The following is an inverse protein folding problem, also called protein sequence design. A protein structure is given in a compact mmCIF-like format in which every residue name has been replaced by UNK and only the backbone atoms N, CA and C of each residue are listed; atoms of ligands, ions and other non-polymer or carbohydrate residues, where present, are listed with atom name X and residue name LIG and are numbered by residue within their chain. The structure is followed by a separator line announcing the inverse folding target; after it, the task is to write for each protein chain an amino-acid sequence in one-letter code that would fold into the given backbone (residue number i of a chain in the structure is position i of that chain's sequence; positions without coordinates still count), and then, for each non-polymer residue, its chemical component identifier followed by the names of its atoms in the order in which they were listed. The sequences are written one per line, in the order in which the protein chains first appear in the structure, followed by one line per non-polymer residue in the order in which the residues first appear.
data_IF_817981367806
#
_entry.id   IF_817981367806
#
_cell.length_a   1.000
_cell.length_b   1.000
_cell.length_c   1.000
_cell.angle_alpha   90.00
_cell.angle_beta   90.00
_cell.angle_gamma   90.00
#
_symmetry.space_group_name_H-M   'P 1'
#
loop_
_entity.id
_entity.type
_entity.pdbx_description
1 polymer ?
#
# COMPACT_ATOMS: atom_id res chain seq x y z
N UNK A 1 -4.99 -13.05 -4.84
CA UNK A 1 -6.44 -12.69 -4.75
C UNK A 1 -7.04 -12.76 -3.46
N UNK A 2 -6.07 -11.88 -2.42
CA UNK A 2 -6.87 -10.73 -1.77
C UNK A 2 -6.94 -9.52 -0.88
N UNK A 3 -6.19 -8.62 -2.19
CA UNK A 3 -6.73 -7.09 -2.96
C UNK A 3 -8.08 -7.17 -3.20
N UNK A 4 -8.55 -8.32 -3.63
CA UNK A 4 -9.95 -7.49 -4.29
C UNK A 4 -10.84 -7.85 -2.88
N UNK A 5 -10.52 -7.90 -2.22
CA UNK A 5 -11.47 -7.87 -0.66
C UNK A 5 -11.44 -6.81 -0.04
N UNK A 6 -10.00 -5.89 -1.38
CA UNK A 6 -10.05 -4.43 -0.41
C UNK A 6 -10.69 -2.99 -1.41
N UNK A 7 -10.93 -3.72 -2.32
CA UNK A 7 -11.56 -2.78 -3.74
C UNK A 7 -12.67 -1.88 -2.95
N UNK A 8 -13.36 -2.25 -2.14
CA UNK A 8 -14.32 -1.11 -1.97
C UNK A 8 -13.58 0.12 -0.65
N UNK A 9 -12.31 0.14 -0.54
CA UNK A 9 -11.60 1.37 0.06
C UNK A 9 -11.29 2.33 -0.74
N UNK A 10 -11.62 3.55 0.14
CA UNK A 10 -11.03 4.76 -0.52
C UNK A 10 -9.55 4.57 -0.96
N UNK A 11 -9.16 4.87 -2.23
CA UNK A 11 -7.18 4.80 -2.49
C UNK A 11 -7.19 5.92 -2.71
N UNK A 12 -6.28 6.37 -4.22
CA UNK A 12 -6.40 7.59 -4.20
C UNK A 12 -6.75 8.10 -5.87
N UNK A 13 -7.46 9.01 -5.60
CA UNK A 13 -8.32 9.04 -7.18
C UNK A 13 -7.08 10.25 -7.93
N UNK A 14 -6.86 9.43 -9.01
CA UNK A 14 -6.15 9.99 -10.48
C UNK A 14 -6.34 9.81 -11.26
N UNK A 15 -7.10 10.83 -12.29
CA UNK A 15 -7.51 11.23 -12.92
C UNK A 15 -9.22 10.59 -13.19
N UNK A 16 -9.65 10.37 -11.92
CA UNK A 16 -11.07 10.28 -11.36
C UNK A 16 -11.14 8.57 -11.25
N UNK A 17 -10.35 7.97 -11.97
CA UNK A 17 -10.28 6.28 -10.63
C UNK A 17 -9.45 6.31 -9.76
N UNK A 18 -10.30 5.17 -8.74
CA UNK A 18 -9.55 4.87 -7.84
C UNK A 18 -8.18 3.98 -7.53
N UNK A 19 -7.50 4.61 -7.38
CA UNK A 19 -6.14 3.21 -7.46
C UNK A 19 -5.56 3.07 -5.76
N UNK A 20 -5.98 1.44 -5.52
CA UNK A 20 -6.51 1.29 -4.18
C UNK A 20 -5.36 0.82 -3.85
N UNK A 21 -4.33 -0.19 -5.05
CA UNK A 21 -3.48 -0.95 -5.06
C UNK A 21 -2.09 -0.77 -5.86
N UNK A 22 -1.02 -1.07 -5.88
CA UNK A 22 0.07 -1.07 -6.71
C UNK A 22 0.40 -2.28 -6.06
N UNK A 23 0.90 -2.84 -7.09
CA UNK A 23 1.67 -4.54 -7.12
C UNK A 23 2.70 -4.24 -8.26
N UNK A 24 4.05 -4.36 -7.31
CA UNK A 24 5.46 -4.62 -8.05
C UNK A 24 5.83 -6.13 -7.83
N UNK A 25 5.79 -6.75 -8.67
CA UNK A 25 6.10 -7.87 -8.69
C UNK A 25 5.31 -8.74 -7.59
N UNK A 26 5.79 -9.57 -6.50
CA UNK A 26 5.06 -9.72 -5.85
C UNK A 26 5.08 -8.95 -4.12
N UNK A 27 5.70 -7.63 -4.25
CA UNK A 27 5.04 -6.75 -3.48
C UNK A 27 3.92 -5.99 -3.63
N UNK A 28 3.07 -5.93 -2.66
CA UNK A 28 1.98 -5.04 -2.64
C UNK A 28 1.76 -3.58 -1.58
N UNK A 29 1.99 -2.44 -1.96
CA UNK A 29 1.57 -1.54 -1.50
C UNK A 29 0.25 -1.22 -1.19
N UNK A 30 -0.41 -0.80 0.08
CA UNK A 30 -1.31 -0.77 0.37
C UNK A 30 -1.43 0.81 0.66
N UNK A 31 -2.43 1.54 -0.05
CA UNK A 31 -2.94 3.26 0.63
C UNK A 31 -4.08 3.21 1.02
N UNK A 32 -3.93 4.19 2.28
CA UNK A 32 -5.37 4.78 2.77
C UNK A 32 -5.65 6.23 3.25
N UNK A 33 -6.36 7.24 3.01
CA UNK A 33 -6.29 8.77 3.58
C UNK A 33 -6.14 8.77 4.70
N UNK A 34 -6.12 7.73 5.59
CA UNK A 34 -5.89 8.11 7.43
C UNK A 34 -5.49 6.72 7.99
N UNK A 35 -5.01 6.97 8.57
CA UNK A 35 -4.24 5.71 10.12
C UNK A 35 -5.58 4.36 10.26
N UNK A 36 -6.58 5.40 10.72
CA UNK A 36 -7.85 4.32 11.24
C UNK A 36 -7.95 3.32 9.85
N UNK A 37 -8.31 3.90 8.60
CA UNK A 37 -8.45 2.90 7.58
C UNK A 37 -7.55 2.12 6.94
N UNK A 38 -5.52 2.69 7.28
CA UNK A 38 -4.63 2.10 6.92
C UNK A 38 -4.82 0.71 7.62
N UNK A 39 -4.80 1.23 8.76
CA UNK A 39 -5.17 -0.50 10.32
C UNK A 39 -6.31 -0.93 9.98
N UNK A 40 -7.30 -1.03 9.96
CA UNK A 40 -8.63 -1.49 8.92
C UNK A 40 -8.27 -2.61 8.01
N UNK A 41 -7.46 -1.47 6.80
CA UNK A 41 -7.34 -2.65 5.75
C UNK A 41 -6.25 -3.58 5.60
N UNK A 42 -5.27 -3.63 6.76
CA UNK A 42 -4.06 -4.52 7.43
C UNK A 42 -4.19 -5.50 8.41
N UNK A 43 -5.74 -5.28 8.75
CA UNK A 43 -6.08 -6.27 9.62
C UNK A 43 -7.39 -7.10 8.59
N UNK A 44 -7.48 -6.60 7.52
CA UNK A 44 -8.43 -7.62 6.84
C UNK A 44 -7.43 -8.00 6.01
N UNK A 45 -6.28 -7.49 5.56
CA UNK A 45 -5.15 -8.33 4.57
C UNK A 45 -4.97 -9.34 5.59
N UNK A 46 -4.46 -9.22 6.84
CA UNK A 46 -4.10 -10.09 7.62
C UNK A 46 -4.60 -11.55 8.23
N UNK A 47 -6.06 -10.94 8.35
CA UNK A 47 -7.27 -12.21 8.30
C UNK A 47 -7.51 -13.12 6.98
N UNK A 48 -7.67 -12.28 6.05
CA UNK A 48 -7.88 -13.15 4.41
C UNK A 48 -6.50 -13.40 4.15
N UNK A 49 -4.99 -13.06 4.37
CA UNK A 49 -3.80 -14.00 4.12
C UNK A 49 -4.02 -15.15 5.20
N UNK A 50 -4.17 -15.00 6.30
CA UNK A 50 -4.42 -16.00 7.32
C UNK A 50 -5.17 -17.49 6.98
N UNK A 51 -6.38 -16.79 6.04
CA UNK A 51 -7.21 -18.13 5.43
C UNK A 51 -7.06 -18.42 4.66
N UNK A 52 -5.95 -18.31 3.62
CA UNK A 52 -5.24 -18.95 2.33
C UNK A 52 -3.97 -19.24 2.80
N UNK A 53 -3.25 -19.84 4.35
CA UNK A 53 -2.42 -20.05 4.27
C UNK A 53 -0.93 -19.21 4.26
N UNK A 54 -1.44 -17.67 3.59
CA UNK A 54 0.01 -16.80 3.47
C UNK A 54 0.77 -16.42 4.52
N UNK A 55 1.34 -16.59 4.87
CA UNK A 55 2.36 -15.82 5.80
C UNK A 55 2.75 -14.05 5.17
N UNK A 56 2.42 -12.92 6.44
CA UNK A 56 2.79 -11.64 5.96
C UNK A 56 4.14 -11.70 6.66
N UNK A 57 5.19 -11.21 6.07
CA UNK A 57 6.56 -10.90 6.49
C UNK A 57 6.92 -9.62 6.84
N UNK A 58 6.44 -9.50 8.54
CA UNK A 58 6.18 -8.25 9.31
C UNK A 58 7.15 -7.50 9.30
N UNK A 59 8.40 -8.43 9.54
CA UNK A 59 9.59 -7.68 9.76
C UNK A 59 10.27 -7.16 8.55
N UNK A 60 9.83 -7.40 7.42
CA UNK A 60 9.63 -7.00 5.85
C UNK A 60 9.16 -5.80 5.20
N UNK A 61 8.01 -5.74 6.35
CA UNK A 61 6.51 -4.87 6.01
C UNK A 61 7.22 -3.55 6.84
N UNK A 62 7.01 -2.70 5.67
CA UNK A 62 7.43 -1.51 5.88
C UNK A 62 6.10 -0.70 5.79
N UNK A 63 6.08 0.55 6.57
CA UNK A 63 5.18 1.45 6.58
C UNK A 63 5.19 3.17 5.69
N UNK A 64 4.91 3.42 5.19
CA UNK A 64 5.46 4.90 4.14
C UNK A 64 4.47 5.60 4.18
N UNK A 65 4.81 6.84 5.02
CA UNK A 65 3.86 7.50 5.61
C UNK A 65 4.14 8.87 4.29
N UNK A 66 3.51 9.71 3.17
CA UNK A 66 3.60 10.38 2.73
C UNK A 66 3.12 11.95 3.02
N UNK A 67 3.40 12.38 3.49
CA UNK A 67 3.09 13.81 3.99
C UNK A 67 3.32 15.07 3.75
N UNK A 68 2.56 16.43 3.04
CA UNK A 68 2.61 17.34 2.13
C UNK A 68 3.29 18.40 3.09
N UNK A 69 3.12 18.08 4.39
CA UNK A 69 3.41 18.94 5.35
C UNK A 69 4.53 18.26 6.26
N UNK A 70 5.52 17.62 5.99
CA UNK A 70 6.09 16.92 6.57
C UNK A 70 6.59 16.72 8.06
N UNK A 71 4.81 16.25 8.60
CA UNK A 71 4.82 16.09 9.88
C UNK A 71 5.45 14.64 10.39
N UNK A 72 6.20 14.36 11.46
CA UNK A 72 6.46 13.08 12.23
C UNK A 72 5.20 12.50 12.26
N UNK A 73 5.26 11.23 11.72
CA UNK A 73 4.02 10.64 12.13
C UNK A 73 4.27 10.04 13.96
N UNK A 74 3.06 10.30 15.00
CA UNK A 74 2.67 10.07 16.18
C UNK A 74 1.88 8.89 16.19
N UNK A 75 1.63 8.45 15.04
CA UNK A 75 1.10 7.06 15.55
C UNK A 75 1.45 5.83 15.14
N UNK A 76 1.07 4.68 15.60
CA UNK A 76 1.46 3.72 15.96
C UNK A 76 0.99 2.42 14.89
N UNK A 77 1.26 1.54 13.96
CA UNK A 77 0.33 0.67 13.12
C UNK A 77 1.30 -0.72 13.46
N UNK A 78 -0.04 -1.07 13.96
CA UNK A 78 0.39 -2.73 14.57
C UNK A 78 0.09 -4.04 13.80
N UNK A 79 0.46 -5.22 13.33
CA UNK A 79 -0.14 -5.98 12.94
C UNK A 79 0.31 -7.58 13.66
N UNK A 80 -0.70 -7.85 13.81
CA UNK A 80 -0.61 -9.11 14.52
C UNK A 80 -0.14 -9.37 15.72
N UNK A 81 -0.40 -8.05 16.81
CA UNK A 81 0.40 -7.47 17.95
C UNK A 81 1.90 -7.28 17.72
N UNK A 82 2.42 -7.16 16.33
CA UNK A 82 4.00 -6.15 16.58
C UNK A 82 3.52 -4.92 15.49
N UNK A 83 4.53 -4.18 16.45
CA UNK A 83 4.26 -3.00 15.55
C UNK A 83 5.31 -2.74 14.24
N UNK A 84 4.93 -2.32 12.87
CA UNK A 84 5.34 -2.03 12.48
C UNK A 84 6.24 -0.62 11.54
N UNK A 85 7.28 -0.36 11.57
CA UNK A 85 8.55 0.24 11.33
C UNK A 85 8.13 0.88 10.40
N UNK A 86 8.30 2.29 10.44
CA UNK A 86 8.03 3.31 9.93
C UNK A 86 9.41 3.62 9.13
N UNK A 87 9.15 3.25 8.20
CA UNK A 87 10.27 4.08 7.19
C UNK A 87 9.96 5.90 6.72
N UNK A 88 11.18 6.64 7.39
CA UNK A 88 11.03 8.19 7.14
C UNK A 88 11.17 8.28 5.85
N UNK A 89 10.62 9.67 5.30
CA UNK A 89 9.55 9.89 4.17
C UNK A 89 11.07 10.31 2.71
N UNK A 90 10.73 8.93 2.55
CA UNK A 90 11.69 9.10 1.03
C UNK A 90 11.23 9.39 -0.23
N UNK A 91 11.12 10.63 -0.65
CA UNK A 91 10.85 11.11 -2.19
C UNK A 91 11.16 9.94 -2.93
N UNK A 92 10.08 8.97 -3.46
CA UNK A 92 10.51 7.85 -4.51
C UNK A 92 9.92 8.54 -5.22
N UNK A 93 10.52 8.68 -6.84
CA UNK A 93 10.19 9.02 -7.92
C UNK A 93 10.15 7.72 -9.26
N UNK A 94 9.20 7.17 -9.00
CA UNK A 94 9.14 6.04 -9.48
C UNK A 94 8.80 6.61 -11.34
N UNK A 95 9.81 6.35 -12.56
CA UNK A 95 9.35 6.74 -13.67
C UNK A 95 9.63 5.24 -14.16
N UNK A 96 8.69 5.11 -15.25
CA UNK A 96 8.80 4.40 -16.15
C UNK A 96 8.50 4.56 -17.47
N UNK A 97 9.39 4.86 -18.09
CA UNK A 97 9.66 5.19 -19.59
C UNK A 97 10.33 4.31 -20.68
N UNK A 98 9.20 3.66 -21.66
CA UNK A 98 9.50 3.33 -22.72
C UNK A 98 8.76 2.59 -23.05
N UNK A 99 7.72 2.27 -24.49
CA UNK A 99 8.45 2.37 -26.00
C UNK A 99 7.23 2.85 -26.70
N UNK A 100 7.99 3.23 -27.85
CA UNK A 100 7.33 3.98 -28.69
C UNK A 100 6.13 3.23 -29.49
N UNK A 101 4.94 3.90 -30.05
CA UNK A 101 3.48 3.18 -30.78
C UNK A 101 4.50 3.06 -32.17
N UNK A 102 5.70 2.45 -32.89
CA UNK A 102 5.52 2.29 -34.36
C UNK A 102 4.20 1.89 -34.92
N UNK A 103 2.94 2.77 -35.12
CA UNK A 103 2.62 2.76 -36.44
C UNK A 103 2.92 1.77 -37.53
N UNK A 104 2.71 0.88 -37.97
CA UNK A 104 2.91 0.31 -39.51
C UNK A 104 1.90 0.07 -40.11
N UNK A 105 1.76 1.70 -41.07
CA UNK A 105 0.84 1.32 -42.00
C UNK A 105 1.68 1.44 -43.42
#
# INVERSE_FOLDING_TARGET
MILLSINDHEGVKVNGHNIINLRHADDTVLRAGSENKLQLILDTVAEESGKRELELDIKKTECLLISKKGRIPTFIISCRGENIKYIRLYIWVLINTRCKMQHQN
#
